data_IF_747724189355
#
_entry.id   IF_747724189355
#
_cell.length_a   1.000
_cell.length_b   1.000
_cell.length_c   1.000
_cell.angle_alpha   90.00
_cell.angle_beta   90.00
_cell.angle_gamma   90.00
#
_symmetry.space_group_name_H-M   'P 1'
#
loop_
_entity.id
_entity.type
_entity.pdbx_description
1 polymer ?
#
# COMPACT_ATOMS: atom_id res chain seq x y z
N UNK A 1 -13.58 0.66 17.68
CA UNK A 1 -12.89 -0.25 17.95
C UNK A 1 -12.80 -1.33 19.25
N UNK A 2 -13.02 -2.22 19.53
CA UNK A 2 -13.31 -3.01 20.63
C UNK A 2 -11.97 -3.61 21.12
N UNK A 3 -11.96 -3.17 22.82
CA UNK A 3 -10.71 -3.68 23.26
C UNK A 3 -9.63 -4.64 22.81
N UNK A 4 -9.81 -6.01 22.75
CA UNK A 4 -10.06 -7.02 21.94
C UNK A 4 -8.62 -6.91 21.27
N UNK A 5 -9.75 -6.05 20.18
CA UNK A 5 -9.19 -6.32 19.04
C UNK A 5 -7.89 -5.46 18.69
N UNK A 6 -7.74 -4.01 19.40
CA UNK A 6 -6.70 -3.08 19.65
C UNK A 6 -5.60 -3.88 20.35
N UNK A 7 -5.99 -4.68 21.24
CA UNK A 7 -4.60 -5.65 21.46
C UNK A 7 -3.89 -6.84 21.18
N UNK A 8 -5.26 -7.72 19.92
CA UNK A 8 -4.71 -8.32 19.17
C UNK A 8 -3.52 -7.43 17.92
N UNK A 9 -3.69 -6.81 17.91
CA UNK A 9 -3.66 -5.38 16.36
C UNK A 9 -2.00 -5.43 16.64
N UNK A 10 -1.94 -4.53 18.12
CA UNK A 10 -0.83 -3.79 18.78
C UNK A 10 0.21 -5.38 19.01
N UNK A 11 -0.42 -6.83 18.92
CA UNK A 11 0.38 -8.16 18.86
C UNK A 11 0.97 -8.38 17.74
N UNK A 12 -0.30 -8.52 16.90
CA UNK A 12 0.42 -8.63 15.73
C UNK A 12 1.41 -7.88 14.78
N UNK A 13 1.17 -6.60 15.25
CA UNK A 13 2.09 -5.53 14.34
C UNK A 13 3.67 -5.78 15.17
N UNK A 14 3.42 -5.89 16.50
CA UNK A 14 5.13 -6.25 17.36
C UNK A 14 5.61 -7.23 16.61
N UNK A 15 5.03 -8.34 16.23
CA UNK A 15 5.58 -9.71 15.53
C UNK A 15 5.92 -9.62 14.03
N UNK A 16 4.97 -8.60 13.39
CA UNK A 16 5.20 -8.24 12.35
C UNK A 16 6.69 -7.01 11.91
N UNK A 17 6.94 -6.44 12.89
CA UNK A 17 8.29 -5.78 12.86
C UNK A 17 9.43 -6.48 12.85
N UNK A 18 9.48 -7.44 13.68
CA UNK A 18 10.34 -7.99 13.84
C UNK A 18 10.93 -9.35 12.31
N UNK A 19 10.27 -9.60 12.10
CA UNK A 19 9.96 -11.23 11.03
C UNK A 19 9.75 -10.46 9.77
N UNK A 20 9.58 -9.28 8.73
CA UNK A 20 9.23 -8.69 7.71
C UNK A 20 9.86 -7.57 7.15
N UNK A 21 9.74 -7.19 6.04
CA UNK A 21 10.30 -6.18 5.42
C UNK A 21 9.40 -5.24 5.39
N UNK A 22 9.99 -3.70 5.39
CA UNK A 22 9.78 -2.55 5.31
C UNK A 22 10.20 -1.94 4.04
N UNK A 23 10.01 -2.14 2.73
CA UNK A 23 10.35 -1.18 1.46
C UNK A 23 9.95 0.43 1.58
N UNK A 24 10.63 1.11 0.81
CA UNK A 24 10.64 2.38 0.83
C UNK A 24 8.99 2.35 0.36
N UNK A 25 8.22 3.12 0.61
CA UNK A 25 6.52 3.72 0.02
C UNK A 25 6.60 4.92 -0.95
N UNK A 26 6.30 4.44 -2.60
CA UNK A 26 6.35 5.52 -3.48
C UNK A 26 5.14 6.52 -3.22
N UNK A 27 5.35 7.49 -3.80
CA UNK A 27 5.20 8.56 -3.70
C UNK A 27 4.28 8.61 -5.69
N UNK A 28 5.28 9.17 -6.28
CA UNK A 28 4.83 8.71 -7.78
C UNK A 28 6.07 7.31 -7.92
N UNK A 29 5.16 6.79 -9.15
CA UNK A 29 6.00 5.87 -9.39
C UNK A 29 5.67 5.45 -11.09
N UNK A 30 6.53 4.69 -11.58
CA UNK A 30 6.08 4.35 -13.37
C UNK A 30 6.74 3.23 -13.51
N UNK A 31 6.68 2.43 -14.64
CA UNK A 31 7.46 1.45 -14.70
C UNK A 31 6.78 0.57 -15.84
N UNK A 32 7.59 -0.36 -16.43
CA UNK A 32 6.48 -2.04 -17.30
C UNK A 32 6.23 -3.10 -17.03
N UNK A 33 4.73 -3.03 -17.69
CA UNK A 33 4.29 -4.22 -17.00
C UNK A 33 3.24 -3.94 -16.13
N UNK A 34 2.28 -4.44 -15.74
CA UNK A 34 1.09 -4.43 -14.51
C UNK A 34 1.48 -4.39 -13.45
N UNK A 35 1.35 -3.47 -12.40
CA UNK A 35 1.81 -3.11 -11.03
C UNK A 35 3.59 -3.32 -10.57
N UNK A 36 4.07 -2.85 -11.78
CA UNK A 36 5.56 -2.94 -11.97
C UNK A 36 6.14 -1.61 -12.12
N UNK A 37 7.03 -1.07 -10.99
CA UNK A 37 7.45 0.19 -11.19
C UNK A 37 8.84 0.29 -10.14
N UNK A 38 9.50 0.89 -11.69
CA UNK A 38 11.14 0.56 -11.54
C UNK A 38 11.75 1.84 -11.00
N UNK A 39 10.77 3.24 -11.28
CA UNK A 39 11.59 4.44 -11.07
C UNK A 39 9.98 5.24 -10.97
N UNK A 40 10.21 5.91 -9.86
CA UNK A 40 9.84 6.57 -9.25
C UNK A 40 10.12 7.88 -8.29
N UNK A 41 9.80 8.73 -7.35
CA UNK A 41 9.77 9.32 -5.71
C UNK A 41 9.02 8.75 -4.70
N UNK A 42 9.57 9.15 -3.74
CA UNK A 42 9.45 8.04 -2.63
C UNK A 42 8.75 9.34 -1.47
N UNK A 43 8.30 8.79 -0.62
CA UNK A 43 7.69 9.06 0.63
C UNK A 43 8.91 9.98 1.43
N UNK A 44 9.17 11.19 1.97
CA UNK A 44 9.92 11.65 2.99
C UNK A 44 9.18 11.45 4.36
N UNK A 45 10.29 11.06 5.62
CA UNK A 45 9.93 11.31 6.36
C UNK A 45 10.17 12.71 6.75
N UNK A 46 9.61 14.08 7.47
CA UNK A 46 10.25 15.12 7.92
C UNK A 46 11.73 15.09 8.72
N UNK A 47 12.62 15.20 8.26
CA UNK A 47 14.04 14.92 8.40
C UNK A 47 14.59 13.35 8.69
N UNK A 48 13.52 12.82 8.58
CA UNK A 48 14.26 11.36 9.01
C UNK A 48 14.72 10.25 7.98
N UNK A 49 14.51 10.64 6.33
CA UNK A 49 15.07 9.82 5.32
C UNK A 49 13.36 9.26 4.65
N UNK A 50 13.31 7.92 4.06
CA UNK A 50 12.51 7.56 3.14
C UNK A 50 11.30 6.96 4.27
N UNK A 51 9.99 7.24 4.12
CA UNK A 51 9.09 6.51 4.54
C UNK A 51 8.73 5.02 4.18
N UNK A 52 9.01 3.68 5.24
CA UNK A 52 9.46 2.46 4.86
C UNK A 52 8.03 2.09 5.33
N UNK A 53 7.30 1.04 4.38
CA UNK A 53 5.94 0.47 5.07
C UNK A 53 5.86 -0.95 4.24
N UNK A 54 5.21 -1.86 4.44
CA UNK A 54 4.89 -2.85 3.67
C UNK A 54 3.02 -2.63 3.60
N UNK A 55 2.45 -3.08 2.41
CA UNK A 55 1.11 -3.10 2.24
C UNK A 55 0.47 -4.23 3.34
N UNK A 56 -0.32 -3.67 3.83
CA UNK A 56 -1.49 -4.95 4.69
C UNK A 56 -2.38 -4.67 4.81
N UNK A 57 -3.19 -4.14 3.51
CA UNK A 57 -4.62 -3.26 3.14
C UNK A 57 -4.77 -2.94 1.99
N UNK A 58 -5.86 -3.79 1.17
CA UNK A 58 -6.24 -2.61 -0.29
C UNK A 58 -7.76 -2.91 0.19
N UNK A 59 -8.16 -2.13 -0.82
CA UNK A 59 -9.86 -2.03 -1.13
C UNK A 59 -9.70 -0.98 -2.20
N UNK A 60 -10.67 -1.51 -3.40
CA UNK A 60 -10.34 -0.91 -4.32
C UNK A 60 -11.87 -0.07 -4.42
N UNK A 61 -11.49 1.22 -4.88
CA UNK A 61 -13.18 2.32 -4.69
C UNK A 61 -14.00 2.15 -6.13
N UNK A 62 -12.63 2.20 -6.89
CA UNK A 62 -13.37 2.81 -8.68
C UNK A 62 -12.11 2.27 -9.50
N UNK A 63 -12.59 1.71 -10.53
CA UNK A 63 -12.46 1.32 -12.12
C UNK A 63 -12.70 1.71 -13.10
N UNK A 64 -11.99 2.25 -14.16
CA UNK A 64 -12.56 2.16 -15.56
C UNK A 64 -11.80 2.23 -16.40
N UNK A 65 -12.33 1.93 -17.70
CA UNK A 65 -11.87 1.98 -18.62
C UNK A 65 -12.17 2.48 -19.75
N UNK A 66 -10.72 3.06 -20.32
CA UNK A 66 -10.97 4.71 -21.22
C UNK A 66 -10.53 4.37 -22.38
N UNK A 67 -10.92 5.08 -23.17
CA UNK A 67 -10.02 5.01 -24.82
C UNK A 67 -8.12 4.72 -24.29
N UNK A 68 -7.78 5.30 -23.54
CA UNK A 68 -6.57 5.68 -23.42
C UNK A 68 -6.04 4.80 -22.85
N UNK A 69 -6.39 3.68 -21.90
CA UNK A 69 -6.60 2.81 -20.56
C UNK A 69 -7.20 2.52 -19.77
N UNK A 70 -6.78 2.11 -18.66
CA UNK A 70 -7.18 1.71 -17.10
C UNK A 70 -6.77 2.28 -16.05
N UNK A 71 -7.81 3.00 -15.54
CA UNK A 71 -8.12 4.25 -14.45
C UNK A 71 -8.22 3.36 -13.27
N UNK A 72 -7.62 3.27 -11.98
CA UNK A 72 -7.65 2.03 -10.61
C UNK A 72 -7.42 3.34 -9.77
N UNK A 73 -8.69 4.17 -8.77
CA UNK A 73 -8.89 4.24 -7.77
C UNK A 73 -8.82 3.22 -6.49
N UNK A 74 -8.10 3.36 -5.69
CA UNK A 74 -8.10 2.65 -4.50
C UNK A 74 -7.33 3.13 -3.04
N UNK A 75 -7.37 2.47 -2.24
CA UNK A 75 -7.12 2.86 -0.68
C UNK A 75 -6.52 1.44 -1.13
N UNK A 76 -4.94 1.96 -0.03
CA UNK A 76 -4.11 1.52 0.63
C UNK A 76 -3.82 1.75 1.96
N UNK A 77 -3.49 0.77 2.99
CA UNK A 77 -2.86 0.92 4.10
C UNK A 77 -1.73 0.21 4.15
N UNK A 78 -0.77 0.68 4.76
CA UNK A 78 0.46 0.19 5.69
C UNK A 78 1.20 0.48 6.57
N UNK A 79 1.53 -0.61 6.68
CA UNK A 79 1.91 -0.52 8.24
C UNK A 79 3.92 -0.41 8.05
N UNK A 80 3.99 0.74 8.82
CA UNK A 80 5.45 1.29 8.69
C UNK A 80 6.66 0.62 9.56
N UNK A 81 7.65 1.06 9.43
CA UNK A 81 8.84 -0.08 10.09
C UNK A 81 8.64 0.57 11.82
N UNK A 82 8.25 1.97 11.66
CA UNK A 82 7.59 2.24 13.27
C UNK A 82 6.86 1.95 14.06
N UNK A 83 5.84 0.77 13.29
CA UNK A 83 4.69 0.11 13.74
C UNK A 83 3.26 0.92 13.45
N UNK A 84 3.45 2.25 12.95
CA UNK A 84 2.33 3.01 12.56
C UNK A 84 1.52 2.34 11.44
N UNK A 85 0.41 2.56 11.50
CA UNK A 85 -0.41 2.24 10.14
C UNK A 85 -0.66 3.40 9.24
N UNK A 86 -0.69 3.59 8.13
CA UNK A 86 -0.78 4.68 7.32
C UNK A 86 -1.68 4.39 5.94
N UNK A 87 -2.58 5.08 6.06
CA UNK A 87 -4.09 5.08 4.72
C UNK A 87 -3.49 5.84 3.76
N UNK A 88 -3.21 5.32 2.72
CA UNK A 88 -3.10 6.38 1.28
C UNK A 88 -4.35 5.88 0.58
N UNK A 89 -4.45 7.13 -0.56
CA UNK A 89 -5.31 7.10 -1.91
C UNK A 89 -4.35 6.73 -3.03
N UNK A 90 -4.68 6.08 -3.66
CA UNK A 90 -3.82 5.62 -4.65
C UNK A 90 -4.62 5.61 -5.78
N UNK A 91 -4.17 6.16 -7.08
CA UNK A 91 -4.52 6.28 -8.09
C UNK A 91 -3.60 5.28 -9.32
N UNK A 92 -4.20 4.89 -9.96
CA UNK A 92 -2.93 3.41 -10.80
C UNK A 92 -3.43 4.11 -12.04
N UNK A 93 -2.65 4.45 -13.44
CA UNK A 93 -3.31 4.70 -14.91
C UNK A 93 -2.31 3.60 -15.53
N UNK A 94 -2.89 2.94 -16.42
CA UNK A 94 -2.57 1.52 -17.58
C UNK A 94 -2.83 1.77 -18.73
N UNK A 95 -1.37 1.85 -19.32
CA UNK A 95 -2.05 2.08 -20.95
C UNK A 95 -0.79 1.18 -22.13
N UNK A 96 -1.75 0.20 -22.91
CA UNK A 96 -0.80 -0.46 -23.82
C UNK A 96 -0.23 0.36 -24.74
N UNK A 97 1.09 0.32 -25.09
CA UNK A 97 1.53 1.21 -26.06
C UNK A 97 1.97 0.20 -27.00
N UNK A 98 1.51 0.70 -28.21
CA UNK A 98 1.61 -0.20 -29.26
C UNK A 98 2.89 -0.16 -30.33
N UNK A 99 3.54 0.93 -30.03
CA UNK A 99 5.05 0.94 -30.51
C UNK A 99 5.85 0.04 -29.57
N UNK A 100 6.16 -0.32 -28.46
CA UNK A 100 6.67 -1.20 -27.91
C UNK A 100 6.42 -2.76 -27.55
N UNK A 101 4.67 -2.63 -27.63
CA UNK A 101 3.82 -4.03 -27.69
C UNK A 101 3.78 -3.91 -26.00
N UNK A 102 3.82 -3.33 -24.77
CA UNK A 102 4.11 -3.01 -23.44
C UNK A 102 2.96 -2.46 -22.71
N UNK A 103 2.13 -2.68 -21.44
CA UNK A 103 1.65 -1.83 -20.70
C UNK A 103 2.85 -1.12 -19.93
N UNK A 104 2.30 0.57 -20.13
CA UNK A 104 3.09 1.29 -19.20
C UNK A 104 2.09 1.84 -17.74
N UNK A 105 2.52 1.46 -17.13
CA UNK A 105 1.64 1.94 -15.64
C UNK A 105 2.29 3.07 -14.66
N UNK A 106 1.79 3.75 -14.66
CA UNK A 106 1.90 5.30 -13.50
C UNK A 106 0.72 5.31 -12.35
N UNK A 107 1.55 5.36 -11.05
CA UNK A 107 0.96 5.64 -9.90
C UNK A 107 1.51 7.00 -9.03
N UNK A 108 0.49 7.20 -8.90
CA UNK A 108 -0.07 8.61 -7.62
C UNK A 108 -0.35 7.84 -6.08
N UNK A 109 0.22 8.14 -5.14
CA UNK A 109 -0.37 8.06 -3.99
C UNK A 109 -0.58 9.24 -2.77
N UNK A 110 -1.24 9.94 -2.16
CA UNK A 110 -1.87 10.45 -1.38
C UNK A 110 -1.92 10.50 0.04
N UNK A 111 -1.17 10.22 1.09
CA UNK A 111 -1.61 10.17 2.67
C UNK A 111 -3.00 10.87 3.22
N UNK A 112 -4.07 9.74 3.03
CA UNK A 112 -5.21 10.26 3.44
C UNK A 112 -5.43 11.18 4.67
N UNK A 113 -6.31 12.24 4.58
CA UNK A 113 -6.70 13.69 5.55
C UNK A 113 -6.74 12.65 6.90
N UNK A 114 -7.90 11.79 6.38
CA UNK A 114 -8.58 11.04 7.63
C UNK A 114 -7.67 9.47 7.71
N UNK A 115 -7.21 9.17 9.07
CA UNK A 115 -6.31 7.99 8.89
C UNK A 115 -7.01 7.19 9.79
N UNK A 116 -8.17 7.42 9.86
CA UNK A 116 -9.41 6.40 10.71
C UNK A 116 -9.84 5.47 9.69
N UNK A 117 -9.41 3.80 10.71
CA UNK A 117 -9.64 2.49 10.17
C UNK A 117 -11.11 1.99 11.10
N UNK A 118 -11.83 1.19 10.36
CA UNK A 118 -12.95 1.19 11.38
C UNK A 118 -12.58 -0.97 11.71
N UNK A 119 -13.77 -1.80 12.22
CA UNK A 119 -13.40 -2.19 12.92
C UNK A 119 -13.22 -3.58 11.66
N UNK A 120 -13.60 -3.57 10.64
CA UNK A 120 -13.80 -4.77 9.52
C UNK A 120 -12.06 -4.65 8.90
N UNK A 121 -12.07 -2.99 8.86
CA UNK A 121 -10.30 -3.06 8.00
C UNK A 121 -9.36 -3.68 8.93
N UNK A 122 -9.67 -3.12 10.02
CA UNK A 122 -8.79 -3.84 11.42
C UNK A 122 -8.55 -5.22 11.37
N UNK A 123 -9.81 -5.96 11.23
CA UNK A 123 -9.74 -7.11 11.49
C UNK A 123 -8.98 -8.01 10.33
N UNK A 124 -8.98 -7.28 8.97
CA UNK A 124 -8.92 -7.47 7.73
C UNK A 124 -7.11 -7.47 7.56
N UNK A 125 -6.41 -6.14 8.11
CA UNK A 125 -5.25 -6.21 8.66
C UNK A 125 -4.64 -6.75 8.71
N UNK A 126 -5.05 -7.52 10.31
CA UNK A 126 -4.56 -8.25 11.39
C UNK A 126 -4.66 -9.24 10.45
N UNK A 127 -5.37 -9.87 9.87
CA UNK A 127 -5.39 -11.32 9.41
C UNK A 127 -4.27 -11.43 8.03
N UNK A 128 -4.25 -10.04 6.99
CA UNK A 128 -3.17 -10.28 6.25
C UNK A 128 -1.69 -10.23 6.88
N UNK A 129 -1.75 -9.32 7.69
CA UNK A 129 -0.34 -9.87 8.46
C UNK A 129 -0.04 -10.89 8.92
N UNK A 130 -0.76 -11.64 9.88
CA UNK A 130 -0.96 -12.76 9.79
C UNK A 130 -0.72 -13.88 8.88
N UNK A 131 -1.19 -13.88 7.95
CA UNK A 131 -0.88 -14.27 6.85
C UNK A 131 0.45 -14.52 6.12
N UNK A 132 1.13 -12.99 6.20
CA UNK A 132 2.49 -12.64 5.87
C UNK A 132 3.98 -13.15 6.69
N UNK A 133 3.29 -13.20 7.93
CA UNK A 133 4.20 -13.90 8.49
C UNK A 133 4.30 -15.55 8.76
N UNK A 134 3.31 -16.35 8.68
CA UNK A 134 3.16 -17.72 7.97
C UNK A 134 4.40 -17.68 6.50
N UNK A 135 4.16 -17.10 5.81
CA UNK A 135 5.08 -17.20 4.49
C UNK A 135 6.02 -16.63 4.56
N UNK A 136 7.04 -15.85 5.66
CA UNK A 136 8.28 -15.20 6.01
C UNK A 136 9.12 -16.05 6.75
N UNK A 137 8.31 -17.21 7.07
CA UNK A 137 8.78 -18.41 8.30
C UNK A 137 9.39 -19.69 7.33
#
# INVERSE_FOLDING_TARGET
MNNQLSMKLAETVKEAKKSLLFPPIYEDAYGEGDECYDEGTFFQRQGKGLLCGKMVFYSGEFYDLTIDGDVDLCMEVFLTDEGELVKFYTIRESRYCQVCQETHSRLHRMVAKDQYLDDDEIDAIINNISVDLKTAG
#
